data_IF_598227466960
#
_entry.id   IF_598227466960
#
_cell.length_a   1.000
_cell.length_b   1.000
_cell.length_c   1.000
_cell.angle_alpha   90.00
_cell.angle_beta   90.00
_cell.angle_gamma   90.00
#
_symmetry.space_group_name_H-M   'P 1'
#
loop_
_entity.id
_entity.type
_entity.pdbx_description
1 polymer ?
#
# COMPACT_ATOMS: atom_id res chain seq x y z
N UNK A 1 -35.33 81.42 -5.19
CA UNK A 1 -36.13 82.12 -6.46
C UNK A 1 -37.09 80.12 -7.01
N UNK A 2 -38.00 79.78 -6.78
CA UNK A 2 -39.37 80.35 -7.24
C UNK A 2 -39.47 78.65 -8.39
N UNK A 3 -40.52 78.57 -8.12
CA UNK A 3 -42.00 78.34 -7.73
C UNK A 3 -42.61 77.17 -7.46
N UNK A 4 -43.83 76.73 -6.73
CA UNK A 4 -44.81 76.15 -6.75
C UNK A 4 -45.37 75.44 -8.25
N UNK A 5 -46.21 74.58 -8.46
CA UNK A 5 -47.51 74.35 -8.73
C UNK A 5 -48.19 73.12 -8.81
N UNK A 6 -49.29 73.16 -7.91
CA UNK A 6 -49.56 72.16 -7.39
C UNK A 6 -50.78 71.66 -8.89
N UNK A 7 -51.38 70.46 -8.37
CA UNK A 7 -52.52 70.26 -9.45
C UNK A 7 -52.83 68.65 -8.54
N UNK A 8 -53.94 69.06 -7.85
CA UNK A 8 -55.07 67.97 -7.37
C UNK A 8 -55.42 67.32 -8.84
N UNK A 9 -56.06 65.99 -8.96
CA UNK A 9 -57.50 65.52 -9.33
C UNK A 9 -57.48 64.23 -9.41
N UNK A 10 -58.58 63.54 -8.54
CA UNK A 10 -59.30 62.96 -8.43
C UNK A 10 -59.29 61.30 -8.17
N UNK A 11 -59.93 60.49 -7.13
CA UNK A 11 -60.34 59.52 -7.03
C UNK A 11 -60.96 58.59 -8.00
N UNK A 12 -60.25 58.00 -8.48
CA UNK A 12 -61.16 56.48 -9.26
C UNK A 12 -61.06 55.25 -8.35
N UNK A 13 -61.94 54.94 -7.81
CA UNK A 13 -62.54 53.74 -7.15
C UNK A 13 -62.11 53.09 -7.66
N UNK A 14 -61.38 51.53 -7.46
CA UNK A 14 -62.07 50.35 -8.00
C UNK A 14 -61.06 49.54 -8.90
N UNK A 15 -59.91 48.71 -7.73
CA UNK A 15 -59.63 48.07 -8.78
C UNK A 15 -59.01 47.01 -7.61
N UNK A 16 -59.40 45.81 -7.85
CA UNK A 16 -59.68 44.55 -6.70
C UNK A 16 -58.17 44.04 -6.06
N UNK A 17 -58.50 43.53 -4.75
CA UNK A 17 -57.86 42.55 -4.00
C UNK A 17 -57.17 41.38 -5.05
N UNK A 18 -56.78 41.45 -5.69
CA UNK A 18 -56.24 40.43 -6.48
C UNK A 18 -54.03 40.15 -6.99
N UNK A 19 -53.83 40.96 -5.51
CA UNK A 19 -52.31 40.62 -5.58
C UNK A 19 -52.27 39.39 -5.23
N UNK A 20 -52.48 38.46 -5.30
CA UNK A 20 -52.73 37.27 -4.45
C UNK A 20 -51.17 36.39 -5.06
N UNK A 21 -50.24 36.02 -4.16
CA UNK A 21 -50.12 34.90 -3.79
C UNK A 21 -49.57 33.74 -4.82
N UNK A 22 -49.06 34.45 -5.93
CA UNK A 22 -48.64 33.41 -7.08
C UNK A 22 -47.71 32.24 -6.25
N UNK A 23 -48.29 31.29 -5.46
CA UNK A 23 -47.51 30.07 -4.80
C UNK A 23 -47.55 29.31 -5.62
N UNK A 24 -46.37 29.22 -6.71
CA UNK A 24 -45.93 28.66 -8.01
C UNK A 24 -45.23 27.10 -6.94
N UNK A 25 -45.94 26.16 -7.01
CA UNK A 25 -45.30 25.10 -6.18
C UNK A 25 -44.68 23.74 -7.25
N UNK A 26 -43.65 23.95 -6.85
CA UNK A 26 -42.53 23.26 -7.57
C UNK A 26 -42.78 22.10 -8.89
N UNK A 27 -42.61 21.71 -9.34
CA UNK A 27 -42.87 20.47 -10.09
C UNK A 27 -43.38 19.18 -9.62
N UNK A 28 -44.17 18.49 -9.87
CA UNK A 28 -44.54 17.72 -9.02
C UNK A 28 -45.31 17.65 -7.70
N UNK A 29 -45.75 18.79 -7.14
CA UNK A 29 -46.70 19.23 -6.39
C UNK A 29 -47.72 19.88 -6.35
N UNK A 30 -48.58 20.63 -5.33
CA UNK A 30 -50.03 21.75 -5.49
C UNK A 30 -50.07 22.13 -4.76
N UNK A 31 -50.81 23.16 -4.69
CA UNK A 31 -51.29 23.78 -3.77
C UNK A 31 -52.66 23.57 -3.13
N UNK A 32 -52.39 23.05 -1.81
CA UNK A 32 -53.87 22.86 -1.24
C UNK A 32 -53.95 23.63 0.19
N UNK A 33 -55.29 24.21 0.44
CA UNK A 33 -55.44 24.86 1.46
C UNK A 33 -55.48 24.10 2.88
N UNK A 34 -55.89 23.15 2.43
CA UNK A 34 -55.63 22.18 4.08
C UNK A 34 -55.16 20.74 3.59
N UNK A 35 -54.18 20.46 3.40
CA UNK A 35 -53.19 19.37 3.05
C UNK A 35 -52.52 18.50 4.17
N UNK A 36 -52.13 17.06 4.53
CA UNK A 36 -51.67 16.59 5.63
C UNK A 36 -50.79 17.60 6.05
N UNK A 37 -50.87 17.86 7.67
CA UNK A 37 -49.53 18.58 8.01
C UNK A 37 -48.20 17.65 8.32
N UNK A 38 -48.06 16.14 8.01
CA UNK A 38 -47.43 15.41 8.15
C UNK A 38 -47.27 14.49 6.82
N UNK A 39 -46.89 15.36 5.75
CA UNK A 39 -46.59 14.98 4.46
C UNK A 39 -45.70 13.77 4.28
N UNK A 40 -46.18 12.60 3.35
CA UNK A 40 -45.60 11.33 3.05
C UNK A 40 -44.16 11.68 2.15
N UNK A 41 -42.69 11.42 2.74
CA UNK A 41 -41.45 11.51 2.79
C UNK A 41 -40.93 9.75 2.34
N UNK A 42 -39.94 10.00 1.60
CA UNK A 42 -39.17 8.84 1.51
C UNK A 42 -38.83 7.90 2.14
N UNK A 43 -38.32 8.74 3.23
CA UNK A 43 -38.05 7.58 5.09
C UNK A 43 -39.63 7.20 5.50
N UNK A 44 -40.27 7.68 5.50
CA UNK A 44 -41.91 7.59 5.73
C UNK A 44 -43.16 7.32 4.82
N UNK A 45 -43.27 6.26 4.26
CA UNK A 45 -44.06 6.95 3.20
C UNK A 45 -45.68 6.92 4.06
N UNK A 46 -45.94 6.16 5.23
CA UNK A 46 -47.60 6.02 6.32
C UNK A 46 -47.20 7.41 7.02
N UNK A 47 -46.68 8.52 6.80
CA UNK A 47 -46.55 9.94 8.07
C UNK A 47 -48.04 10.35 7.77
N UNK A 48 -48.36 10.37 6.56
CA UNK A 48 -49.48 11.44 6.04
C UNK A 48 -51.07 10.66 7.42
N UNK A 49 -50.71 9.19 6.87
CA UNK A 49 -51.74 8.24 7.75
C UNK A 49 -51.72 8.32 9.01
N UNK A 50 -50.58 8.78 9.26
CA UNK A 50 -50.41 8.45 11.27
C UNK A 50 -50.87 10.16 11.65
N UNK A 51 -50.41 10.81 10.75
CA UNK A 51 -50.56 11.88 11.55
C UNK A 51 -52.53 12.72 11.97
N UNK A 52 -51.67 13.16 13.69
CA UNK A 52 -52.96 13.73 14.54
C UNK A 52 -53.09 15.31 14.42
N UNK A 53 -52.42 15.79 13.83
CA UNK A 53 -51.67 17.31 13.59
C UNK A 53 -53.18 17.73 12.78
N UNK A 54 -53.80 18.95 12.86
CA UNK A 54 -54.84 19.48 11.71
C UNK A 54 -54.04 20.06 10.23
N UNK A 55 -54.63 19.73 9.59
CA UNK A 55 -54.10 20.20 7.94
C UNK A 55 -53.80 21.62 7.79
N UNK A 56 -52.77 21.34 7.13
CA UNK A 56 -51.89 23.27 6.85
C UNK A 56 -52.23 23.63 5.22
N UNK A 57 -52.51 25.03 5.16
CA UNK A 57 -52.02 25.33 3.87
C UNK A 57 -50.73 25.27 3.42
N UNK A 58 -50.22 24.72 2.28
CA UNK A 58 -48.80 24.43 1.34
C UNK A 58 -49.05 23.93 0.24
N UNK A 59 -47.53 23.78 -0.32
CA UNK A 59 -47.69 22.85 -1.57
C UNK A 59 -47.54 21.06 -1.05
N UNK A 60 -48.38 20.10 -1.89
CA UNK A 60 -48.35 18.73 -1.47
C UNK A 60 -48.23 17.89 -2.87
N UNK A 61 -47.23 17.43 -2.16
CA UNK A 61 -46.37 16.39 -3.55
C UNK A 61 -47.85 15.28 -3.89
N UNK A 62 -47.80 15.37 -5.20
CA UNK A 62 -48.49 14.76 -6.49
C UNK A 62 -48.74 12.91 -6.13
N UNK A 63 -49.79 12.49 -6.32
CA UNK A 63 -50.14 11.05 -6.31
C UNK A 63 -48.95 10.50 -6.91
N UNK A 64 -48.52 9.40 -5.85
CA UNK A 64 -47.45 8.56 -6.49
C UNK A 64 -45.95 9.44 -6.53
N UNK A 65 -45.55 10.33 -5.88
CA UNK A 65 -45.00 11.41 -5.35
C UNK A 65 -44.77 11.84 -3.70
N UNK A 66 -44.05 11.65 -3.46
CA UNK A 66 -43.40 12.11 -1.79
C UNK A 66 -42.37 12.80 -1.96
N UNK A 67 -42.19 13.19 -0.42
CA UNK A 67 -41.16 14.23 -0.24
C UNK A 67 -39.71 13.42 0.35
N UNK A 68 -38.66 14.16 -0.74
CA UNK A 68 -37.41 14.27 -0.19
C UNK A 68 -36.69 15.03 -0.46
N UNK A 69 -35.97 15.66 0.44
CA UNK A 69 -34.67 16.71 1.15
C UNK A 69 -35.48 17.85 0.66
N UNK A 70 -36.71 17.97 0.72
CA UNK A 70 -37.91 19.45 0.60
C UNK A 70 -38.79 19.48 -0.93
N UNK A 71 -38.00 18.44 -1.96
CA UNK A 71 -38.20 18.01 -3.70
C UNK A 71 -39.30 16.52 -3.36
N UNK A 72 -40.59 16.98 -4.30
CA UNK A 72 -41.72 15.70 -4.51
C UNK A 72 -40.85 15.19 -5.79
N UNK A 73 -40.07 13.49 -4.97
CA UNK A 73 -39.58 12.77 -5.94
C UNK A 73 -40.53 11.68 -6.50
N UNK A 74 -40.60 10.99 -7.24
CA UNK A 74 -41.69 8.91 -7.37
C UNK A 74 -40.78 8.48 -6.47
N UNK A 75 -41.92 7.93 -5.95
CA UNK A 75 -41.63 6.51 -4.68
C UNK A 75 -40.61 5.41 -5.65
N UNK A 76 -40.79 5.58 -6.50
CA UNK A 76 -39.49 4.71 -7.07
C UNK A 76 -38.12 4.66 -7.29
N UNK A 77 -38.10 6.27 -7.03
CA UNK A 77 -37.25 7.09 -6.41
C UNK A 77 -35.94 6.93 -5.27
N UNK A 78 -37.45 6.71 -4.26
CA UNK A 78 -36.99 6.67 -2.97
C UNK A 78 -35.67 5.68 -2.56
N UNK A 79 -35.25 5.66 -1.27
CA UNK A 79 -33.96 5.17 -0.74
C UNK A 79 -34.49 3.66 0.20
N UNK A 80 -33.41 3.13 0.82
CA UNK A 80 -33.93 2.08 1.82
C UNK A 80 -33.85 2.51 3.19
N UNK A 81 -34.61 1.97 4.22
CA UNK A 81 -34.08 1.99 5.65
C UNK A 81 -33.27 1.39 6.29
N UNK A 82 -32.49 1.41 7.06
CA UNK A 82 -31.48 0.30 8.10
C UNK A 82 -31.58 1.06 8.96
N UNK A 83 -31.97 0.14 10.15
CA UNK A 83 -31.97 0.71 11.79
C UNK A 83 -32.60 2.30 11.91
N UNK A 84 -33.45 3.21 11.75
CA UNK A 84 -34.51 3.75 11.31
C UNK A 84 -33.41 5.11 10.84
N UNK A 85 -32.31 4.62 9.57
CA UNK A 85 -31.86 5.66 9.15
C UNK A 85 -31.95 5.47 7.43
N UNK A 86 -32.29 6.57 6.47
CA UNK A 86 -32.35 6.54 5.27
C UNK A 86 -31.42 6.52 4.68
N UNK A 87 -31.46 5.77 3.67
CA UNK A 87 -29.95 5.16 2.76
C UNK A 87 -30.76 5.74 1.16
N UNK A 88 -29.87 5.82 0.60
CA UNK A 88 -30.05 6.80 -1.08
C UNK A 88 -29.87 5.35 -2.14
N UNK A 89 -30.79 4.98 -3.06
CA UNK A 89 -31.39 4.27 -4.17
C UNK A 89 -29.53 3.68 -4.82
N UNK A 90 -29.08 2.71 -4.78
CA UNK A 90 -28.06 2.08 -5.13
C UNK A 90 -27.05 2.23 -3.84
N UNK A 91 -27.24 2.65 -2.48
CA UNK A 91 -26.25 2.56 -1.40
C UNK A 91 -25.76 1.80 -1.43
N UNK A 92 -24.21 1.62 -0.76
CA UNK A 92 -23.96 0.30 -0.39
C UNK A 92 -23.24 0.60 1.03
N UNK A 93 -23.21 -0.14 1.79
CA UNK A 93 -22.53 0.19 3.29
C UNK A 93 -21.87 -1.15 3.90
N UNK A 94 -20.89 -1.19 4.25
CA UNK A 94 -20.51 -2.56 4.98
C UNK A 94 -20.31 -2.40 6.60
N UNK A 95 -20.77 -3.45 7.43
CA UNK A 95 -21.52 -3.22 8.98
C UNK A 95 -20.79 -4.13 9.40
N UNK A 96 -20.54 -3.75 10.63
CA UNK A 96 -19.30 -4.64 11.69
C UNK A 96 -18.03 -4.26 11.80
N UNK A 97 -17.31 -4.32 12.34
CA UNK A 97 -16.23 -4.01 12.98
C UNK A 97 -14.87 -5.03 11.98
N UNK A 98 -15.27 -6.54 11.55
CA UNK A 98 -14.86 -7.07 10.65
C UNK A 98 -15.09 -7.44 9.12
N UNK A 99 -16.20 -6.65 8.24
CA UNK A 99 -16.81 -6.08 7.50
C UNK A 99 -17.23 -7.48 6.89
N UNK A 100 -17.77 -8.30 7.75
CA UNK A 100 -18.51 -9.08 7.78
C UNK A 100 -19.79 -9.38 7.20
N UNK A 101 -20.83 -8.10 7.20
CA UNK A 101 -21.78 -7.64 6.31
C UNK A 101 -21.94 -6.57 5.76
N UNK A 102 -22.52 -6.77 4.37
CA UNK A 102 -22.60 -5.90 3.44
C UNK A 102 -24.34 -5.56 2.89
N UNK A 103 -24.43 -4.55 3.02
CA UNK A 103 -26.20 -3.86 2.77
C UNK A 103 -26.21 -3.16 1.82
N UNK A 104 -27.26 -3.56 0.84
CA UNK A 104 -27.30 -2.50 -0.24
C UNK A 104 -28.68 -2.25 -0.68
N UNK A 105 -28.50 -0.92 -0.75
CA UNK A 105 -30.12 -0.71 -1.17
C UNK A 105 -30.89 -0.67 -2.47
N UNK A 106 -31.48 -1.75 -2.75
CA UNK A 106 -31.49 -2.27 -3.67
C UNK A 106 -33.12 -2.17 -4.49
N UNK A 107 -33.58 -2.28 -4.05
CA UNK A 107 -34.88 -1.82 -4.11
C UNK A 107 -35.88 -0.37 -3.73
N UNK A 108 -36.51 0.72 -4.16
CA UNK A 108 -37.36 1.29 -3.87
C UNK A 108 -37.92 1.12 -2.43
N UNK A 109 -37.86 2.14 -1.57
CA UNK A 109 -39.04 2.04 -0.33
C UNK A 109 -39.01 0.46 0.37
N UNK A 110 -37.92 -0.12 0.14
CA UNK A 110 -37.74 -1.24 0.72
C UNK A 110 -36.89 -1.31 2.15
N UNK A 111 -36.56 -2.20 3.34
CA UNK A 111 -35.25 -2.17 3.67
C UNK A 111 -34.46 -2.77 3.00
N UNK A 112 -33.12 -2.15 3.61
CA UNK A 112 -31.74 -2.64 2.96
C UNK A 112 -31.92 -4.12 2.76
N UNK A 113 -31.01 -5.06 1.83
CA UNK A 113 -30.72 -5.97 1.68
C UNK A 113 -29.25 -6.43 2.51
N UNK A 114 -29.23 -7.07 3.43
CA UNK A 114 -28.38 -7.57 3.92
C UNK A 114 -27.90 -8.93 3.62
N UNK A 115 -26.43 -9.26 3.33
CA UNK A 115 -25.85 -10.48 3.39
C UNK A 115 -24.41 -10.53 3.94
N UNK A 116 -23.98 -11.77 3.89
CA UNK A 116 -22.74 -12.10 4.50
C UNK A 116 -21.71 -11.47 3.72
N UNK A 117 -21.23 -11.39 4.11
CA UNK A 117 -19.59 -10.48 3.46
C UNK A 117 -18.15 -10.66 4.41
N UNK A 118 -17.37 -11.11 3.59
CA UNK A 118 -15.56 -11.05 3.61
C UNK A 118 -14.80 -10.34 2.70
N UNK A 119 -13.59 -9.99 3.81
CA UNK A 119 -12.73 -9.06 2.63
C UNK A 119 -12.03 -10.10 1.85
N UNK A 120 -11.12 -10.19 0.58
CA UNK A 120 -10.25 -10.77 -0.14
C UNK A 120 -9.47 -10.62 0.82
N UNK A 121 -8.56 -12.21 0.04
CA UNK A 121 -7.32 -12.67 0.69
C UNK A 121 -6.26 -11.43 1.22
N UNK A 122 -6.26 -10.33 -0.12
CA UNK A 122 -5.34 -9.26 0.29
C UNK A 122 -5.87 -7.90 0.67
N UNK A 123 -6.76 -7.77 1.21
CA UNK A 123 -7.70 -6.78 2.14
C UNK A 123 -8.21 -7.09 3.07
N UNK A 124 -7.85 -5.65 3.83
CA UNK A 124 -8.12 -5.47 5.24
C UNK A 124 -9.25 -4.99 5.52
N UNK A 125 -10.39 -5.25 6.38
CA UNK A 125 -11.34 -4.23 7.49
C UNK A 125 -10.90 -2.86 7.68
N UNK A 126 -11.07 -2.25 7.33
CA UNK A 126 -10.95 -0.60 7.63
C UNK A 126 -11.90 0.39 7.54
N UNK A 127 -11.38 1.82 8.01
CA UNK A 127 -12.32 2.89 7.61
C UNK A 127 -11.05 4.21 7.16
N UNK A 128 -11.68 4.29 5.80
CA UNK A 128 -10.69 5.32 5.29
C UNK A 128 -12.05 6.14 4.90
N UNK A 129 -11.21 7.30 4.68
CA UNK A 129 -11.77 8.50 4.59
C UNK A 129 -13.37 8.76 5.75
N UNK A 130 -13.48 8.19 6.55
CA UNK A 130 -15.21 7.82 7.17
C UNK A 130 -15.71 6.49 7.05
N UNK A 131 -15.26 5.86 5.95
CA UNK A 131 -16.35 4.97 5.31
C UNK A 131 -15.35 3.90 5.62
N UNK A 132 -16.02 2.31 6.00
CA UNK A 132 -15.67 1.23 6.31
C UNK A 132 -15.80 0.55 5.02
N UNK A 133 -15.00 0.33 4.72
CA UNK A 133 -15.06 -1.07 3.75
C UNK A 133 -13.51 -2.22 3.89
N UNK A 134 -13.28 -3.26 2.83
CA UNK A 134 -12.35 -3.43 2.35
C UNK A 134 -10.93 -2.62 1.06
N UNK A 135 -10.64 -2.77 1.89
CA UNK A 135 -9.58 -1.73 1.43
C UNK A 135 -8.19 -3.06 1.03
N UNK A 136 -7.41 -2.56 0.29
CA UNK A 136 -6.01 -3.56 -0.24
C UNK A 136 -4.92 -3.00 1.22
N UNK A 137 -4.55 -4.30 1.55
CA UNK A 137 -3.31 -4.63 2.58
C UNK A 137 -2.08 -3.40 1.77
N UNK A 138 -1.35 -2.46 2.64
CA UNK A 138 -0.03 -2.02 2.78
C UNK A 138 0.88 -3.33 2.74
N UNK A 139 1.83 -2.53 2.28
CA UNK A 139 2.59 -3.88 2.07
C UNK A 139 4.44 -2.96 2.68
N UNK A 140 4.94 -3.96 3.81
CA UNK A 140 6.11 -3.56 3.98
C UNK A 140 7.14 -4.15 2.92
N UNK A 141 8.62 -3.67 2.48
CA UNK A 141 9.40 -4.59 1.99
C UNK A 141 11.06 -3.84 2.27
N UNK A 142 11.69 -5.19 2.88
CA UNK A 142 12.68 -5.22 2.76
C UNK A 142 13.75 -5.45 1.17
N UNK A 143 15.05 -4.55 1.80
CA UNK A 143 16.46 -5.06 0.61
C UNK A 143 17.40 -5.10 1.50
N UNK A 144 17.79 -6.50 -0.11
CA UNK A 144 19.23 -6.75 0.52
C UNK A 144 19.96 -6.56 -1.19
N UNK A 145 20.88 -5.53 -1.28
CA UNK A 145 21.61 -5.13 -2.61
C UNK A 145 22.84 -5.47 -1.87
N UNK A 146 24.04 -4.75 -3.24
CA UNK A 146 25.09 -5.17 -3.22
C UNK A 146 25.90 -6.33 -2.57
N UNK A 147 26.99 -5.68 -1.81
CA UNK A 147 28.11 -5.91 -0.98
C UNK A 147 27.54 -6.16 0.95
N UNK A 148 26.30 -6.68 1.40
CA UNK A 148 25.52 -6.31 1.51
C UNK A 148 24.84 -5.38 1.94
N UNK A 149 24.41 -4.34 1.54
CA UNK A 149 23.46 -3.22 2.15
C UNK A 149 22.25 -3.70 2.31
N UNK A 150 21.86 -3.82 3.60
CA UNK A 150 20.08 -4.00 4.14
C UNK A 150 18.93 -2.72 4.64
N UNK A 151 17.86 -2.89 3.80
CA UNK A 151 17.13 -2.10 4.36
C UNK A 151 15.89 -2.39 4.95
N UNK A 152 15.86 -2.58 6.19
CA UNK A 152 14.75 -3.07 7.17
C UNK A 152 12.99 -2.65 6.89
N UNK A 153 12.28 -3.51 6.79
CA UNK A 153 11.17 -3.14 6.52
C UNK A 153 10.62 -1.60 7.10
N UNK A 154 11.04 -1.15 8.35
CA UNK A 154 11.14 -0.24 8.98
C UNK A 154 11.95 1.25 8.55
N UNK A 155 12.54 1.14 7.47
CA UNK A 155 13.57 1.90 6.39
C UNK A 155 14.52 2.12 7.44
N UNK A 156 15.17 1.47 8.14
CA UNK A 156 16.83 1.45 8.62
C UNK A 156 17.66 0.23 7.76
N UNK A 157 18.95 1.18 7.47
CA UNK A 157 19.66 1.30 6.65
C UNK A 157 20.78 0.59 7.33
N UNK A 158 21.42 -0.35 7.13
CA UNK A 158 22.73 -0.67 7.40
C UNK A 158 23.81 -1.48 6.75
N UNK A 159 25.11 -2.17 7.15
CA UNK A 159 26.30 -2.88 6.37
C UNK A 159 26.46 -4.23 7.32
N UNK A 160 26.46 -5.26 7.08
CA UNK A 160 27.02 -6.73 7.59
C UNK A 160 27.57 -7.49 6.06
N UNK A 161 28.75 -7.55 6.38
CA UNK A 161 29.80 -8.37 6.03
C UNK A 161 29.99 -9.87 6.29
N UNK A 162 28.08 -10.50 6.61
CA UNK A 162 28.41 -11.95 7.44
C UNK A 162 28.48 -12.90 5.85
N UNK A 163 29.39 -13.81 6.56
CA UNK A 163 29.76 -14.94 5.21
C UNK A 163 28.80 -16.15 5.82
N UNK A 164 28.20 -16.63 5.97
CA UNK A 164 27.41 -17.38 6.71
C UNK A 164 25.77 -17.38 6.10
N UNK A 165 25.15 -18.35 6.62
CA UNK A 165 23.35 -18.58 6.44
C UNK A 165 23.08 -17.73 7.88
N UNK A 166 21.96 -16.52 7.16
CA UNK A 166 21.10 -15.37 8.27
C UNK A 166 19.51 -15.86 7.92
N UNK A 167 18.92 -15.84 9.05
CA UNK A 167 17.69 -15.45 9.22
C UNK A 167 17.34 -13.74 8.46
N UNK A 168 16.48 -13.84 7.46
CA UNK A 168 16.77 -12.61 7.11
C UNK A 168 15.39 -12.33 7.62
N UNK A 169 14.38 -13.09 7.52
CA UNK A 169 12.69 -12.38 7.99
C UNK A 169 11.91 -14.09 8.25
N UNK A 170 11.22 -13.76 9.59
CA UNK A 170 10.44 -15.42 9.67
C UNK A 170 9.12 -14.34 10.53
N UNK A 171 8.04 -15.28 10.63
CA UNK A 171 7.16 -14.56 11.57
C UNK A 171 7.66 -15.25 12.91
N UNK A 172 7.46 -14.56 13.60
CA UNK A 172 7.90 -14.45 14.92
C UNK A 172 6.12 -14.56 16.03
N UNK A 173 4.58 -13.95 15.82
CA UNK A 173 3.75 -13.91 16.23
C UNK A 173 3.20 -15.59 16.88
N UNK A 174 2.36 -15.01 17.09
CA UNK A 174 1.30 -16.51 18.15
C UNK A 174 1.10 -17.62 16.93
N UNK A 175 1.51 -19.00 17.81
CA UNK A 175 1.46 -20.17 16.51
C UNK A 175 0.00 -20.18 16.10
N UNK A 176 -0.18 -20.30 14.90
CA UNK A 176 -1.45 -20.79 13.88
C UNK A 176 -1.98 -19.31 13.16
N UNK A 177 -1.68 -18.12 14.27
CA UNK A 177 -2.42 -16.97 13.70
C UNK A 177 -2.52 -16.92 12.23
N UNK A 178 -1.42 -16.59 11.53
CA UNK A 178 -0.90 -16.42 10.35
C UNK A 178 0.24 -17.52 9.98
N UNK A 179 0.16 -17.70 8.59
CA UNK A 179 0.91 -18.38 7.77
C UNK A 179 2.00 -18.57 8.18
N UNK A 180 2.77 -19.50 8.65
CA UNK A 180 4.47 -19.72 9.06
C UNK A 180 5.39 -19.64 8.00
N UNK A 181 6.49 -18.65 8.00
CA UNK A 181 7.40 -18.75 6.79
C UNK A 181 8.66 -18.36 7.57
N UNK A 182 10.03 -18.96 7.26
CA UNK A 182 11.17 -18.40 7.45
C UNK A 182 12.17 -18.28 5.81
N UNK A 183 12.57 -16.78 5.74
CA UNK A 183 13.36 -16.69 4.54
C UNK A 183 14.67 -16.42 5.12
N UNK A 184 15.53 -17.09 4.64
CA UNK A 184 17.00 -17.01 4.77
C UNK A 184 17.97 -16.91 3.56
N UNK A 185 18.91 -16.48 3.88
CA UNK A 185 20.11 -15.85 2.80
C UNK A 185 21.76 -16.67 3.49
N UNK A 186 22.47 -17.17 2.01
CA UNK A 186 23.72 -17.26 2.56
C UNK A 186 24.64 -16.29 1.89
N UNK A 187 25.55 -15.79 2.55
CA UNK A 187 26.09 -14.83 1.99
C UNK A 187 27.88 -15.49 2.22
N UNK A 188 28.55 -15.26 0.79
CA UNK A 188 29.51 -16.02 0.53
C UNK A 188 31.01 -14.91 0.05
N UNK A 189 32.22 -14.89 0.14
CA UNK A 189 33.23 -14.30 0.06
C UNK A 189 33.38 -14.19 -1.32
N UNK A 190 33.28 -12.90 -1.89
CA UNK A 190 34.39 -12.57 -3.48
C UNK A 190 35.49 -12.70 -3.27
N UNK A 191 35.84 -13.89 -4.26
CA UNK A 191 36.94 -14.27 -4.21
C UNK A 191 38.40 -14.17 -4.11
N UNK A 192 38.17 -12.19 -4.16
CA UNK A 192 39.72 -11.80 -3.80
C UNK A 192 39.75 -10.45 -2.83
N UNK A 193 37.81 -10.38 -2.65
CA UNK A 193 38.18 -8.54 -1.81
C UNK A 193 37.67 -9.14 -0.15
N UNK A 194 37.92 -8.27 0.57
CA UNK A 194 36.99 -8.56 2.37
C UNK A 194 35.76 -8.29 1.96
N UNK A 195 34.85 -8.44 1.24
CA UNK A 195 33.44 -8.65 0.82
C UNK A 195 32.52 -9.62 0.49
N UNK A 196 31.54 -9.61 1.30
CA UNK A 196 30.83 -11.00 0.73
C UNK A 196 29.48 -10.17 -0.06
N UNK A 197 28.63 -11.31 -1.04
CA UNK A 197 27.77 -11.18 -1.50
C UNK A 197 26.94 -12.24 -1.06
N UNK A 198 25.67 -12.12 -1.75
CA UNK A 198 24.39 -13.10 -1.14
C UNK A 198 24.52 -14.31 -2.31
N UNK A 199 24.54 -15.23 -1.98
CA UNK A 199 24.59 -16.62 -2.95
C UNK A 199 23.89 -17.28 -3.38
N UNK A 200 22.60 -17.27 -1.90
CA UNK A 200 21.50 -18.15 -2.07
C UNK A 200 20.24 -17.30 -1.42
N UNK A 201 19.42 -17.27 -1.89
CA UNK A 201 18.13 -17.23 -0.97
C UNK A 201 16.76 -18.18 -0.69
N UNK A 202 16.67 -18.74 0.73
CA UNK A 202 15.71 -20.05 0.74
C UNK A 202 14.44 -19.04 1.53
N UNK A 203 13.44 -19.83 0.92
CA UNK A 203 12.05 -19.68 1.58
C UNK A 203 11.36 -20.99 1.77
N UNK A 204 11.29 -21.37 3.09
CA UNK A 204 10.55 -22.28 3.73
C UNK A 204 9.00 -22.16 4.47
N UNK A 205 8.10 -22.29 3.25
CA UNK A 205 6.94 -21.86 3.38
C UNK A 205 5.39 -23.47 3.04
N UNK A 206 4.87 -23.88 3.47
CA UNK A 206 4.05 -24.66 3.63
C UNK A 206 4.36 -25.82 3.62
N UNK A 207 5.77 -26.08 4.29
CA UNK A 207 6.08 -27.69 4.35
C UNK A 207 7.29 -27.87 3.21
N UNK A 208 7.15 -26.83 2.10
CA UNK A 208 8.23 -26.48 0.92
C UNK A 208 9.69 -25.94 1.33
N UNK A 209 10.78 -26.43 0.74
CA UNK A 209 12.00 -25.39 0.81
C UNK A 209 12.43 -25.05 -0.41
N UNK A 210 11.97 -23.48 -0.71
CA UNK A 210 12.50 -23.16 -2.10
C UNK A 210 13.89 -22.11 -2.30
N UNK A 211 14.66 -22.96 -2.65
CA UNK A 211 15.84 -21.95 -2.91
C UNK A 211 16.45 -21.41 -4.23
N UNK A 212 16.56 -19.96 -4.53
CA UNK A 212 17.01 -19.39 -5.88
C UNK A 212 18.59 -18.97 -5.56
N UNK A 213 19.25 -19.72 -6.15
CA UNK A 213 20.93 -20.17 -6.20
C UNK A 213 21.45 -18.71 -7.39
N UNK A 214 21.96 -17.95 -6.52
CA UNK A 214 22.79 -17.29 -7.66
C UNK A 214 23.79 -17.89 -8.60
N UNK A 215 23.82 -17.51 -10.04
CA UNK A 215 23.98 -17.44 -11.13
C UNK A 215 23.54 -19.06 -11.74
N UNK A 216 22.42 -19.76 -11.28
CA UNK A 216 21.53 -20.28 -11.81
C UNK A 216 20.00 -19.84 -12.36
N UNK A 217 20.41 -19.45 -13.27
CA UNK A 217 19.40 -18.41 -14.33
C UNK A 217 17.99 -19.29 -14.73
N UNK A 218 17.09 -18.97 -14.30
CA UNK A 218 15.71 -19.44 -15.37
C UNK A 218 15.20 -21.03 -14.40
N UNK A 219 16.18 -21.67 -12.95
CA UNK A 219 15.75 -22.46 -12.52
C UNK A 219 16.00 -21.51 -11.04
N UNK A 220 15.30 -22.56 -10.25
CA UNK A 220 14.87 -22.44 -8.59
C UNK A 220 15.31 -23.99 -8.22
N UNK A 221 15.86 -24.68 -6.70
CA UNK A 221 15.81 -25.23 -6.01
C UNK A 221 14.14 -25.21 -5.25
N UNK A 222 13.80 -26.93 -5.24
CA UNK A 222 12.33 -27.02 -4.44
C UNK A 222 12.75 -28.65 -4.12
N UNK A 223 13.04 -28.21 -2.54
CA UNK A 223 13.85 -29.39 -1.71
C UNK A 223 14.76 -30.02 -2.23
N UNK A 224 15.66 -29.47 -2.88
CA UNK A 224 16.93 -29.62 -3.07
C UNK A 224 16.80 -30.24 -4.41
N UNK A 225 15.61 -30.17 -5.45
CA UNK A 225 16.25 -30.52 -6.80
C UNK A 225 15.96 -29.35 -7.25
N UNK A 226 16.67 -29.16 -8.60
CA UNK A 226 16.35 -27.97 -9.89
C UNK A 226 15.56 -28.41 -10.83
N UNK A 227 14.25 -27.02 -10.30
CA UNK A 227 13.11 -26.78 -11.42
C UNK A 227 13.55 -25.75 -12.20
N UNK A 228 12.69 -25.70 -13.29
CA UNK A 228 12.65 -24.82 -14.50
C UNK A 228 11.61 -23.91 -13.77
N UNK A 229 11.54 -22.34 -13.90
CA UNK A 229 10.20 -21.79 -13.57
C UNK A 229 9.56 -21.42 -14.96
N UNK A 230 8.33 -21.39 -15.20
CA UNK A 230 8.13 -20.92 -13.88
C UNK A 230 7.05 -22.44 -13.41
N UNK A 231 6.53 -22.49 -11.98
CA UNK A 231 6.08 -23.64 -11.11
C UNK A 231 4.91 -23.13 -10.15
N UNK A 232 4.04 -23.71 -10.14
CA UNK A 232 3.10 -23.45 -8.64
C UNK A 232 3.16 -25.06 -7.94
N UNK A 233 3.32 -24.77 -6.99
CA UNK A 233 3.79 -25.37 -5.58
C UNK A 233 2.37 -25.46 -4.72
N UNK A 234 2.28 -26.14 -3.65
CA UNK A 234 1.72 -26.34 -2.35
C UNK A 234 0.07 -26.02 -2.83
N UNK A 235 -0.19 -26.74 -3.66
CA UNK A 235 -1.72 -26.48 -4.54
C UNK A 235 -2.00 -25.58 -4.88
N UNK A 236 -1.51 -24.57 -5.36
CA UNK A 236 -1.65 -22.99 -6.00
C UNK A 236 -1.64 -22.16 -4.97
N UNK A 237 -0.47 -22.66 -3.52
CA UNK A 237 -0.79 -21.28 -2.86
C UNK A 237 0.54 -20.67 -2.93
N UNK A 238 1.54 -21.27 -3.64
CA UNK A 238 2.89 -20.84 -3.98
C UNK A 238 3.34 -20.94 -5.40
N UNK A 239 3.38 -19.42 -6.18
CA UNK A 239 3.87 -19.35 -7.20
C UNK A 239 5.09 -18.92 -7.28
N UNK A 240 6.03 -19.65 -8.18
CA UNK A 240 7.36 -19.18 -9.09
C UNK A 240 7.42 -18.78 -10.15
N UNK A 241 8.30 -18.04 -10.22
CA UNK A 241 8.20 -17.33 -11.83
C UNK A 241 8.82 -16.23 -11.84
N UNK A 242 9.16 -15.52 -13.65
CA UNK A 242 10.14 -14.73 -13.63
C UNK A 242 9.60 -13.25 -13.57
N UNK A 243 10.24 -12.24 -13.14
CA UNK A 243 9.72 -10.98 -13.43
C UNK A 243 10.92 -10.23 -13.53
N UNK A 244 10.78 -9.35 -14.77
CA UNK A 244 11.83 -8.52 -15.29
C UNK A 244 13.70 -9.50 -15.31
N UNK A 245 14.51 -8.90 -14.13
CA UNK A 245 15.68 -10.09 -14.54
C UNK A 245 15.73 -10.75 -13.30
N UNK A 246 14.30 -10.88 -12.71
CA UNK A 246 14.36 -11.99 -10.96
C UNK A 246 13.24 -12.80 -11.01
N UNK A 247 14.13 -13.89 -10.23
CA UNK A 247 13.05 -15.04 -9.89
C UNK A 247 11.52 -14.82 -8.72
N UNK A 248 10.69 -14.67 -8.81
CA UNK A 248 9.99 -14.26 -7.99
C UNK A 248 9.33 -15.27 -7.10
N UNK A 249 9.26 -15.53 -6.35
CA UNK A 249 8.09 -16.82 -5.26
C UNK A 249 7.42 -15.87 -4.61
N UNK A 250 6.02 -15.93 -5.04
CA UNK A 250 4.82 -15.34 -4.54
C UNK A 250 3.78 -16.47 -3.46
N UNK A 251 3.23 -16.15 -2.69
CA UNK A 251 2.58 -16.99 -1.66
C UNK A 251 0.74 -16.14 -1.73
N UNK A 252 -0.38 -16.72 -1.76
CA UNK A 252 -1.83 -16.73 -1.21
C UNK A 252 -2.05 -15.36 -0.17
N UNK A 253 -1.01 -15.10 0.49
CA UNK A 253 -0.97 -14.29 1.97
C UNK A 253 -0.20 -13.33 1.43
N UNK A 254 0.24 -13.11 0.61
CA UNK A 254 0.82 -11.64 0.28
C UNK A 254 2.02 -11.42 0.20
N UNK A 255 2.81 -12.92 0.56
CA UNK A 255 4.70 -12.60 0.59
C UNK A 255 5.22 -12.77 -0.70
N UNK A 256 5.73 -12.21 -0.74
CA UNK A 256 6.63 -12.15 -2.09
C UNK A 256 8.18 -11.86 -1.88
N UNK A 257 9.06 -12.54 -2.20
CA UNK A 257 10.80 -13.08 -2.11
C UNK A 257 10.96 -12.60 -4.08
N UNK A 258 11.51 -12.01 -4.08
CA UNK A 258 12.24 -11.36 -5.00
C UNK A 258 14.22 -11.52 -4.98
N UNK A 259 14.37 -12.58 -6.08
CA UNK A 259 16.16 -12.44 -6.10
C UNK A 259 16.34 -12.46 -7.88
N UNK A 260 17.68 -11.57 -7.86
CA UNK A 260 18.06 -11.37 -9.25
C UNK A 260 19.36 -12.03 -9.85
N UNK A 261 19.30 -13.60 -8.77
CA UNK A 261 20.35 -14.23 -8.92
C UNK A 261 22.31 -13.46 -9.05
N UNK A 262 22.06 -12.33 -8.52
CA UNK A 262 23.47 -11.83 -8.28
C UNK A 262 23.93 -10.95 -6.79
N UNK A 263 23.01 -10.16 -7.06
CA UNK A 263 22.92 -8.74 -5.85
C UNK A 263 21.70 -8.37 -5.07
N UNK A 264 20.80 -8.80 -5.57
CA UNK A 264 19.18 -7.76 -5.48
C UNK A 264 18.15 -9.07 -4.31
N UNK A 265 17.99 -8.99 -3.78
CA UNK A 265 17.23 -9.46 -2.78
C UNK A 265 15.83 -7.84 -2.36
N UNK A 266 14.59 -8.65 -2.75
CA UNK A 266 13.60 -7.70 -2.08
C UNK A 266 12.58 -9.39 -1.44
N UNK A 267 12.11 -8.30 0.24
CA UNK A 267 10.88 -9.49 0.56
C UNK A 267 10.08 -8.38 1.03
N UNK A 268 9.11 -8.44 0.33
CA UNK A 268 7.78 -7.71 0.65
C UNK A 268 6.57 -8.57 1.19
N UNK A 269 6.22 -8.26 2.11
CA UNK A 269 4.99 -8.97 3.06
C UNK A 269 3.96 -7.95 3.41
N UNK A 270 2.55 -7.96 3.82
CA UNK A 270 1.59 -8.20 3.95
C UNK A 270 1.40 -7.10 5.53
N UNK A 271 1.15 -6.20 5.39
CA UNK A 271 0.77 -5.27 7.02
C UNK A 271 0.21 -6.19 7.83
N UNK A 272 -0.69 -7.20 7.17
CA UNK A 272 -1.69 -8.51 8.45
C UNK A 272 0.02 -9.13 9.27
N UNK A 273 1.30 -8.54 8.75
CA UNK A 273 2.24 -9.47 9.59
C UNK A 273 2.54 -8.32 10.25
N UNK A 274 2.08 -6.91 10.68
CA UNK A 274 2.89 -5.40 11.09
C UNK A 274 3.51 -6.30 12.64
N UNK A 275 4.21 -6.10 13.09
CA UNK A 275 4.98 -6.34 14.40
C UNK A 275 5.12 -7.41 14.57
N UNK A 276 5.00 -8.87 13.55
CA UNK A 276 4.97 -10.28 13.67
C UNK A 276 6.09 -10.70 13.36
N UNK A 277 6.81 -10.23 12.87
CA UNK A 277 7.86 -10.62 12.27
C UNK A 277 9.17 -10.41 12.79
N UNK A 278 10.16 -11.03 12.28
CA UNK A 278 11.73 -10.86 13.29
C UNK A 278 12.98 -11.38 12.61
N UNK A 279 14.01 -11.02 12.32
CA UNK A 279 15.34 -11.41 11.33
C UNK A 279 15.79 -10.13 11.44
N UNK A 280 16.91 -10.29 10.28
CA UNK A 280 17.73 -9.17 9.83
C UNK A 280 16.77 -7.87 9.24
N UNK A 281 15.64 -8.65 8.52
CA UNK A 281 14.98 -7.06 8.38
C UNK A 281 14.24 -6.61 9.14
N UNK A 282 14.49 -6.51 10.62
CA UNK A 282 13.86 -5.92 11.91
C UNK A 282 12.09 -6.72 12.06
N UNK A 283 11.22 -6.24 12.65
CA UNK A 283 10.03 -7.06 13.24
C UNK A 283 9.00 -6.07 13.05
N UNK A 284 8.48 -4.83 11.76
CA UNK A 284 7.59 -4.51 10.65
C UNK A 284 6.77 -4.14 11.77
N UNK A 285 7.46 -3.51 12.85
CA UNK A 285 6.50 -2.37 13.85
C UNK A 285 6.11 -0.88 13.82
N UNK A 286 7.02 -0.60 12.55
CA UNK A 286 7.03 1.19 12.21
C UNK A 286 7.54 1.82 13.02
N UNK A 287 8.55 1.56 13.82
CA UNK A 287 9.19 1.87 14.67
C UNK A 287 10.95 1.44 14.65
N UNK A 288 12.04 2.12 13.96
CA UNK A 288 13.35 2.40 13.53
C UNK A 288 14.27 1.87 14.35
N UNK A 289 13.68 2.76 15.93
CA UNK A 289 14.88 2.27 17.36
C UNK A 289 15.08 0.98 17.66
N UNK A 290 14.13 -0.11 17.43
CA UNK A 290 13.76 -1.46 17.50
C UNK A 290 14.50 -2.33 16.93
N UNK A 291 14.67 -2.19 15.52
CA UNK A 291 15.19 -3.34 14.31
C UNK A 291 16.13 -4.36 14.73
N UNK A 292 16.84 -3.28 15.27
CA UNK A 292 17.91 -4.34 16.11
C UNK A 292 17.96 -5.11 17.19
N UNK A 293 16.72 -6.21 17.00
CA UNK A 293 16.26 -7.05 18.02
C UNK A 293 16.87 -8.21 17.65
N UNK A 294 17.59 -8.81 18.56
CA UNK A 294 18.13 -9.62 18.51
C UNK A 294 17.48 -11.21 18.86
N UNK A 295 17.29 -12.24 18.48
CA UNK A 295 16.27 -13.81 19.00
C UNK A 295 16.10 -13.84 20.53
N UNK A 296 16.95 -13.04 21.26
CA UNK A 296 16.75 -13.43 22.61
C UNK A 296 15.91 -12.22 22.72
N UNK A 297 15.76 -10.98 22.65
CA UNK A 297 14.59 -9.76 22.52
C UNK A 297 15.21 -8.76 23.08
N UNK A 298 16.58 -9.23 23.14
CA UNK A 298 17.49 -7.13 23.34
C UNK A 298 17.34 -6.35 22.18
N UNK A 299 17.43 -5.37 22.17
CA UNK A 299 17.75 -4.36 21.13
C UNK A 299 19.05 -4.60 21.29
N UNK A 300 20.33 -4.28 20.05
CA UNK A 300 21.49 -3.54 20.49
C UNK A 300 21.35 -2.68 19.48
N UNK A 301 23.24 -2.19 19.45
CA UNK A 301 23.26 -0.46 18.62
C UNK A 301 23.85 -0.88 17.68
N UNK A 302 24.80 -2.21 17.33
CA UNK A 302 25.64 -1.97 15.94
C UNK A 302 25.19 -3.29 15.34
N UNK A 303 25.89 -2.75 14.03
CA UNK A 303 25.00 -3.89 12.87
C UNK A 303 25.73 -5.64 13.14
N UNK A 304 27.11 -5.58 13.59
CA UNK A 304 27.97 -6.64 13.31
C UNK A 304 27.14 -7.53 14.45
N UNK A 305 26.91 -6.86 15.77
CA UNK A 305 26.57 -7.75 16.74
C UNK A 305 24.98 -8.32 16.59
N UNK A 306 24.18 -7.13 15.51
CA UNK A 306 22.71 -8.15 15.43
C UNK A 306 23.40 -9.01 14.40
N UNK A 307 24.18 -8.22 13.08
CA UNK A 307 23.90 -9.68 12.41
C UNK A 307 24.41 -11.34 12.43
N UNK A 308 25.47 -11.09 13.29
CA UNK A 308 25.98 -11.98 14.48
C UNK A 308 24.92 -13.07 14.59
N UNK A 309 23.62 -12.31 15.19
CA UNK A 309 22.75 -12.73 16.41
C UNK A 309 21.94 -13.25 15.57
N UNK A 310 21.43 -13.37 14.43
CA UNK A 310 20.49 -13.89 12.94
C UNK A 310 21.25 -14.76 12.24
N UNK A 311 22.47 -15.48 12.59
CA UNK A 311 23.29 -16.59 12.25
C UNK A 311 22.26 -17.81 12.40
N UNK A 312 22.10 -18.56 11.73
CA UNK A 312 21.18 -20.03 11.22
C UNK A 312 21.88 -21.18 12.14
N UNK A 313 21.04 -21.86 12.57
CA UNK A 313 21.87 -23.19 12.98
C UNK A 313 21.93 -24.24 12.41
N UNK A 314 21.72 -24.40 11.26
CA UNK A 314 21.91 -24.75 9.79
C UNK A 314 23.08 -24.19 9.29
N UNK A 315 23.78 -23.08 9.67
CA UNK A 315 25.11 -22.57 8.91
C UNK A 315 26.07 -23.39 9.05
N UNK A 316 27.16 -23.20 8.43
CA UNK A 316 28.66 -24.06 7.97
C UNK A 316 29.26 -23.38 9.26
N UNK A 317 30.30 -24.42 10.00
CA UNK A 317 30.48 -24.60 11.38
C UNK A 317 32.18 -23.59 10.87
N UNK A 318 32.41 -23.25 9.65
CA UNK A 318 34.03 -22.49 9.51
C UNK A 318 33.15 -21.21 9.01
N UNK A 319 31.96 -20.67 9.03
CA UNK A 319 31.56 -19.19 8.69
C UNK A 319 32.05 -18.29 9.61
N UNK A 320 33.19 -17.69 9.39
CA UNK A 320 33.69 -16.33 10.06
C UNK A 320 32.88 -15.21 9.24
N UNK A 321 32.82 -13.94 10.35
CA UNK A 321 32.99 -12.49 9.65
C UNK A 321 33.97 -12.15 8.36
N UNK A 322 33.74 -11.37 7.21
CA UNK A 322 34.61 -10.99 6.49
C UNK A 322 35.74 -9.97 7.56
N UNK A 323 36.74 -9.67 6.49
CA UNK A 323 37.60 -8.32 7.45
C UNK A 323 37.12 -7.13 6.93
N UNK A 324 37.15 -6.41 7.32
CA UNK A 324 36.79 -4.76 7.00
C UNK A 324 37.49 -4.71 5.63
N UNK A 325 36.09 -3.68 4.84
CA UNK A 325 37.09 -3.45 3.64
C UNK A 325 37.80 -2.85 3.16
N UNK A 326 38.25 -3.02 2.09
CA UNK A 326 39.36 -2.22 1.54
C UNK A 326 39.20 -0.57 1.35
N UNK A 327 40.26 0.19 1.94
CA UNK A 327 39.58 1.43 2.18
C UNK A 327 40.19 2.19 0.82
N UNK A 328 39.07 2.84 0.06
CA UNK A 328 39.54 4.03 -0.96
C UNK A 328 40.53 5.08 -0.24
N UNK A 329 41.25 5.87 -1.25
CA UNK A 329 41.76 7.59 -1.21
C UNK A 329 40.70 8.34 -1.45
N UNK A 330 41.32 9.42 -1.14
CA UNK A 330 39.67 10.58 -0.96
C UNK A 330 40.36 10.75 -2.95
N UNK A 331 41.37 10.80 -3.28
CA UNK A 331 40.73 11.18 -4.79
C UNK A 331 40.32 10.23 -5.60
N UNK A 332 40.35 9.11 -5.34
CA UNK A 332 39.04 7.45 -5.73
C UNK A 332 37.71 7.91 -5.24
N UNK A 333 37.58 8.09 -4.04
CA UNK A 333 36.12 8.47 -3.68
C UNK A 333 35.77 9.50 -3.92
N UNK A 334 36.25 10.64 -4.08
CA UNK A 334 35.81 11.75 -5.25
C UNK A 334 35.65 11.45 -6.29
N UNK A 335 36.30 10.48 -7.21
CA UNK A 335 35.76 10.48 -8.44
C UNK A 335 34.45 9.35 -8.67
N UNK A 336 34.28 8.21 -7.82
CA UNK A 336 33.18 7.41 -7.58
C UNK A 336 32.26 7.95 -7.05
N UNK A 337 32.09 9.29 -6.72
CA UNK A 337 30.92 10.44 -6.27
C UNK A 337 30.63 11.12 -7.66
N UNK A 338 31.38 11.22 -8.56
CA UNK A 338 31.54 11.88 -9.78
C UNK A 338 29.99 11.68 -10.19
N UNK A 339 29.89 12.26 -11.16
CA UNK A 339 28.17 11.82 -12.13
C UNK A 339 28.35 10.94 -13.54
N UNK A 340 29.69 10.69 -13.37
CA UNK A 340 30.05 9.55 -14.17
C UNK A 340 30.28 8.39 -13.77
N UNK A 341 29.85 8.22 -12.14
CA UNK A 341 30.04 6.74 -11.30
C UNK A 341 28.69 7.10 -10.77
N UNK A 342 28.76 7.04 -9.15
CA UNK A 342 27.45 7.23 -8.20
C UNK A 342 26.92 8.29 -8.69
N UNK A 343 27.21 9.17 -8.79
CA UNK A 343 27.13 11.11 -8.52
C UNK A 343 25.40 10.79 -9.25
N UNK A 344 25.31 10.12 -10.45
CA UNK A 344 23.78 10.28 -11.01
C UNK A 344 22.89 9.63 -10.57
N UNK A 345 22.71 8.87 -9.21
CA UNK A 345 22.14 8.58 -7.79
C UNK A 345 21.24 9.88 -7.49
N UNK A 346 22.36 10.68 -7.31
CA UNK A 346 21.36 12.13 -6.36
C UNK A 346 21.97 13.36 -7.16
N UNK A 347 21.70 13.18 -8.77
CA UNK A 347 21.31 13.95 -9.45
C UNK A 347 19.98 14.65 -9.66
N UNK A 348 19.78 16.20 -9.04
CA UNK A 348 18.60 16.88 -9.03
C UNK A 348 17.78 16.69 -10.72
N UNK A 349 18.86 16.59 -11.46
CA UNK A 349 17.73 16.82 -12.81
C UNK A 349 18.53 15.33 -13.21
N UNK A 350 18.87 13.93 -13.27
CA UNK A 350 19.00 13.41 -13.54
C UNK A 350 17.72 12.20 -13.55
N UNK A 351 18.17 10.89 -14.14
CA UNK A 351 16.76 9.78 -14.18
C UNK A 351 16.62 9.02 -12.83
N UNK A 352 17.12 9.51 -11.80
CA UNK A 352 16.35 9.19 -10.73
C UNK A 352 15.95 10.67 -10.00
N UNK A 353 15.63 11.43 -9.64
CA UNK A 353 15.26 12.98 -9.32
C UNK A 353 13.89 12.66 -9.42
N UNK A 354 12.72 11.52 -9.53
CA UNK A 354 11.41 12.00 -8.78
C UNK A 354 11.75 10.42 -7.47
N UNK A 355 12.57 9.46 -7.91
CA UNK A 355 13.02 8.88 -6.50
C UNK A 355 13.20 9.08 -5.21
N UNK A 356 14.27 10.15 -5.61
CA UNK A 356 14.92 10.73 -4.62
C UNK A 356 14.23 11.68 -3.79
N UNK A 357 13.36 11.62 -3.97
CA UNK A 357 11.97 12.55 -2.99
C UNK A 357 10.91 11.35 -2.19
N UNK A 358 11.16 10.27 -2.16
CA UNK A 358 10.74 9.35 -1.75
C UNK A 358 12.24 8.18 -1.04
N UNK A 359 12.73 8.13 -1.51
CA UNK A 359 13.63 6.87 -1.35
C UNK A 359 15.42 7.89 -0.69
N UNK A 360 16.21 7.68 -0.14
CA UNK A 360 17.51 8.53 0.85
C UNK A 360 18.24 8.27 -0.24
N UNK A 361 18.19 9.22 -1.59
CA UNK A 361 19.33 8.92 -2.62
C UNK A 361 21.14 9.32 -2.23
N UNK A 362 20.95 10.03 -0.63
CA UNK A 362 22.37 10.00 -0.02
C UNK A 362 23.06 9.13 0.29
N UNK A 363 22.09 7.85 0.91
CA UNK A 363 22.60 6.10 1.97
C UNK A 363 22.58 5.71 0.57
N UNK A 364 22.13 5.72 -0.47
CA UNK A 364 22.31 4.68 -1.41
C UNK A 364 23.31 5.18 -2.64
N UNK A 365 24.01 6.49 -2.48
CA UNK A 365 25.08 6.94 -3.36
C UNK A 365 26.06 6.40 -2.22
N UNK A 366 26.48 6.95 -0.99
CA UNK A 366 27.11 6.40 -0.35
C UNK A 366 27.72 4.77 -0.29
N UNK A 367 26.54 3.85 -0.30
CA UNK A 367 26.77 2.61 -0.06
C UNK A 367 27.24 2.22 -1.84
N UNK A 368 26.84 3.24 -3.04
CA UNK A 368 27.02 2.75 -4.25
C UNK A 368 28.61 2.98 -4.36
N UNK A 369 29.02 4.70 -3.71
CA UNK A 369 30.32 4.89 -3.63
C UNK A 369 31.25 3.99 -3.24
N UNK A 370 31.17 3.23 -2.20
CA UNK A 370 31.67 1.78 -1.03
C UNK A 370 31.73 0.38 -2.12
N UNK A 371 30.60 0.30 -2.76
CA UNK A 371 30.61 -0.91 -3.38
C UNK A 371 31.62 -0.76 -4.71
N UNK A 372 31.99 0.56 -5.50
CA UNK A 372 32.33 0.87 -6.44
C UNK A 372 34.05 0.55 -6.10
N UNK A 373 34.04 1.56 -4.89
CA UNK A 373 35.68 1.27 -4.28
C UNK A 373 35.65 -0.16 -3.93
N UNK A 374 35.70 -0.73 -3.01
CA UNK A 374 35.81 -2.46 -2.70
C UNK A 374 36.03 -2.97 -4.05
N UNK A 375 35.50 -2.90 -5.21
CA UNK A 375 35.47 -3.60 -6.35
C UNK A 375 36.71 -2.64 -7.55
N UNK A 376 37.37 -1.70 -6.77
CA UNK A 376 38.71 -0.87 -7.90
C UNK A 376 37.84 -0.17 -8.85
N UNK A 377 36.95 0.43 -9.08
CA UNK A 377 35.74 1.44 -9.77
C UNK A 377 35.38 0.39 -10.92
N UNK A 378 34.80 -0.94 -10.98
CA UNK A 378 33.98 -1.89 -11.42
C UNK A 378 32.79 -0.86 -12.14
N UNK A 379 32.68 -0.70 -13.32
CA UNK A 379 31.47 -0.10 -13.99
C UNK A 379 30.60 -1.29 -14.20
N UNK A 380 31.28 -2.87 -13.90
CA UNK A 380 29.58 -3.86 -13.36
C UNK A 380 28.93 -3.67 -12.53
N UNK A 381 29.98 -3.40 -11.19
CA UNK A 381 29.52 -2.90 -10.12
C UNK A 381 28.56 -1.94 -10.00
N UNK A 382 28.92 -1.08 -10.59
CA UNK A 382 28.49 0.23 -10.70
C UNK A 382 27.05 -0.06 -10.92
N UNK A 383 26.86 -0.76 -12.29
CA UNK A 383 25.64 -1.00 -13.42
C UNK A 383 24.83 -1.60 -12.21
N UNK A 384 25.38 -2.63 -11.49
CA UNK A 384 24.47 -3.65 -10.54
C UNK A 384 23.68 -2.76 -9.83
N UNK A 385 24.36 -1.54 -9.17
CA UNK A 385 23.87 -0.71 -7.49
C UNK A 385 23.06 -0.05 -8.31
N UNK A 386 22.98 0.60 -9.64
CA UNK A 386 21.80 1.25 -10.26
C UNK A 386 20.50 0.60 -10.47
N UNK A 387 20.62 -0.92 -11.19
CA UNK A 387 19.82 -1.40 -11.39
C UNK A 387 18.81 -1.76 -10.04
N UNK A 388 19.61 -2.03 -8.98
CA UNK A 388 18.74 -2.32 -7.56
C UNK A 388 18.26 -1.23 -7.62
N UNK A 389 18.80 0.02 -7.24
CA UNK A 389 18.42 1.12 -7.14
C UNK A 389 17.31 1.66 -8.01
N UNK A 390 17.10 1.07 -9.54
CA UNK A 390 15.91 1.57 -10.23
C UNK A 390 14.65 0.67 -9.90
N UNK A 391 14.83 -0.59 -9.39
CA UNK A 391 14.16 -1.43 -9.05
C UNK A 391 13.37 -1.15 -7.88
N UNK A 392 14.44 -0.49 -7.00
CA UNK A 392 13.87 0.00 -5.66
C UNK A 392 12.42 1.21 -6.02
N UNK A 393 12.88 2.02 -6.66
CA UNK A 393 12.27 3.02 -7.41
C UNK A 393 11.18 3.08 -7.95
N UNK A 394 10.97 1.89 -9.18
CA UNK A 394 10.45 1.14 -9.56
C UNK A 394 8.92 0.62 -8.37
N UNK A 395 9.18 0.00 -7.67
CA UNK A 395 8.35 -0.74 -6.50
C UNK A 395 7.61 0.41 -5.58
N UNK A 396 7.90 1.41 -5.40
CA UNK A 396 6.94 2.78 -5.34
C UNK A 396 6.30 3.36 -6.49
N UNK A 397 6.14 2.90 -7.27
CA UNK A 397 5.26 2.65 -8.31
C UNK A 397 5.73 3.92 -9.52
N UNK A 398 7.04 4.81 -9.18
CA UNK A 398 7.78 5.30 -9.90
C UNK A 398 8.46 5.23 -11.07
N UNK A 399 7.99 5.89 -12.11
CA UNK A 399 8.85 5.74 -13.62
C UNK A 399 9.81 6.08 -13.60
N UNK A 400 11.03 5.56 -14.17
CA UNK A 400 12.67 5.89 -14.09
C UNK A 400 12.67 6.25 -15.64
N UNK A 401 13.14 7.48 -16.25
CA UNK A 401 14.27 7.65 -17.42
C UNK A 401 15.54 6.90 -17.37
N UNK A 402 15.60 7.17 -18.49
CA UNK A 402 16.83 5.68 -19.44
C UNK A 402 17.93 6.15 -18.77
N UNK A 403 18.37 5.68 -17.56
CA UNK A 403 19.58 5.68 -17.15
C UNK A 403 20.96 4.77 -17.01
N UNK A 404 20.17 3.62 -18.41
CA UNK A 404 21.84 2.59 -18.52
C UNK A 404 22.19 3.56 -19.42
N UNK A 405 22.15 4.52 -20.54
CA UNK A 405 22.58 5.30 -21.36
C UNK A 405 23.30 6.61 -20.81
N UNK A 406 22.78 7.33 -19.54
CA UNK A 406 23.80 7.79 -18.78
C UNK A 406 25.19 7.34 -17.73
N UNK A 407 24.40 6.34 -17.41
CA UNK A 407 25.57 5.61 -16.81
C UNK A 407 26.85 4.88 -17.35
N UNK A 408 26.39 4.79 -18.50
CA UNK A 408 27.63 4.00 -20.05
C UNK A 408 27.16 2.51 -19.43
N UNK A 409 25.82 1.64 -18.52
CA UNK A 409 25.55 0.60 -18.75
C UNK A 409 24.92 -0.31 -19.78
N UNK A 410 25.47 -1.01 -20.42
CA UNK A 410 25.18 -1.41 -21.31
C UNK A 410 24.02 -1.99 -21.48
N UNK A 411 23.08 -2.65 -22.83
CA UNK A 411 21.83 -3.13 -22.75
C UNK A 411 21.65 -3.86 -21.97
#
# INVERSE_FOLDING_TARGET
MGQESSGSSALSSGDSLSSILDTTCQASSYYDFCGPACPATCANLSASLLCTKPCVAGCFCREGYVLDAGVCVPVSQCGCMLKGQYHQLGEVMILTDTCRRKCSCRQPAQPMQCQDHACGALEICSVVGGIRGCYPVKFGTLWVFGHPHYTTFDGVTFDYQGVCKYTLSKYCGPPGSLPNFTIQVVNEPKSSTAVSWTRLVELDVYGERIAIVGGQYDQVQVNGSLVNLPLVLASGKLYAYFSGSSAVLQTDFGLSVSYDWSHSVSVSVSEIYFGSLCGLGGNFNGNQSDDFRTPNGSVVHDAVTFGNSWKAADSPFHCTAVGLPAQCNEVELAQYRSQSYCGVIADTAGPFKECNQLVDAQVLLENCVRDVCVTQGSRETLCQVLRSYAQQCQSHGIAIEPWRQQAACGK
#
